data_IF_982172332102
#
_entry.id   IF_982172332102
#
_cell.length_a   1.000
_cell.length_b   1.000
_cell.length_c   1.000
_cell.angle_alpha   90.00
_cell.angle_beta   90.00
_cell.angle_gamma   90.00
#
_symmetry.space_group_name_H-M   'P 1'
#
loop_
_entity.id
_entity.type
_entity.pdbx_description
1 polymer ?
#
# COMPACT_ATOMS: atom_id res chain seq x y z
N UNK A 1 22.22 7.36 -2.37
CA UNK A 1 21.46 6.80 -1.25
C UNK A 1 19.90 6.59 -2.03
N UNK A 2 19.28 5.65 -1.63
CA UNK A 2 17.66 5.01 -2.06
C UNK A 2 17.39 5.46 -0.47
N UNK A 3 15.94 5.99 -0.39
CA UNK A 3 14.86 6.34 0.82
C UNK A 3 13.27 5.59 0.45
N UNK A 4 12.88 4.99 1.40
CA UNK A 4 11.91 4.60 1.03
C UNK A 4 10.70 5.62 1.56
N UNK A 5 10.01 5.40 0.98
CA UNK A 5 8.64 6.39 1.30
C UNK A 5 7.63 5.77 2.45
N UNK A 6 8.29 4.06 2.44
CA UNK A 6 7.29 3.45 3.18
C UNK A 6 8.20 2.22 3.21
N UNK A 7 7.13 0.63 3.74
CA UNK A 7 7.85 -0.16 3.65
C UNK A 7 6.91 -1.30 2.24
N UNK A 8 7.56 -1.84 1.64
CA UNK A 8 7.04 -2.25 0.27
C UNK A 8 7.07 -3.60 0.66
N UNK A 9 5.50 -4.26 0.94
CA UNK A 9 5.52 -5.30 1.83
C UNK A 9 4.59 -6.07 0.39
N UNK A 10 4.64 -7.16 -0.34
CA UNK A 10 3.78 -8.23 -1.08
C UNK A 10 3.22 -9.09 -0.51
N UNK A 11 1.98 -8.97 -0.48
CA UNK A 11 1.23 -10.19 -0.43
C UNK A 11 0.88 -11.53 -1.37
N UNK A 12 0.52 -12.29 -0.54
CA UNK A 12 0.29 -13.47 -2.20
C UNK A 12 -1.13 -13.68 -2.74
N UNK A 13 -1.88 -12.90 -2.34
CA UNK A 13 -2.70 -12.20 -3.18
C UNK A 13 -2.88 -11.18 -4.33
N UNK A 14 -1.65 -10.64 -4.63
CA UNK A 14 -0.92 -9.63 -5.56
C UNK A 14 -0.69 -10.30 -6.79
N UNK A 15 -1.77 -10.61 -7.30
CA UNK A 15 -2.08 -11.46 -8.17
C UNK A 15 -1.47 -10.85 -9.69
N UNK A 16 -1.87 -9.68 -9.80
CA UNK A 16 -1.77 -8.71 -10.71
C UNK A 16 -0.77 -7.58 -10.93
N UNK A 17 -0.10 -7.72 -10.06
CA UNK A 17 1.57 -7.81 -9.52
C UNK A 17 2.53 -8.65 -9.63
N UNK A 18 2.03 -9.58 -9.37
CA UNK A 18 3.42 -10.71 -9.83
C UNK A 18 3.00 -10.95 -11.00
N UNK A 19 2.15 -11.31 -12.00
CA UNK A 19 2.22 -11.46 -13.43
C UNK A 19 2.70 -10.35 -13.81
N UNK A 20 2.86 -9.30 -13.48
CA UNK A 20 3.54 -8.05 -14.33
C UNK A 20 5.31 -8.35 -13.52
N UNK A 21 5.18 -8.93 -12.37
CA UNK A 21 6.32 -8.72 -11.76
C UNK A 21 7.03 -10.21 -12.77
N UNK A 22 6.39 -11.13 -13.01
CA UNK A 22 7.08 -12.33 -13.76
C UNK A 22 7.27 -11.71 -15.26
N UNK A 23 6.52 -11.06 -15.89
CA UNK A 23 6.72 -10.43 -17.33
C UNK A 23 7.39 -9.89 -17.23
N UNK A 24 8.00 -9.04 -16.30
CA UNK A 24 9.41 -8.48 -16.60
C UNK A 24 10.89 -9.03 -16.06
N UNK A 25 10.80 -10.21 -15.41
CA UNK A 25 11.92 -10.77 -14.53
C UNK A 25 11.86 -10.66 -13.52
N UNK A 26 11.35 -10.04 -12.94
CA UNK A 26 11.55 -9.26 -11.50
C UNK A 26 10.69 -10.42 -10.43
N UNK A 27 9.97 -11.08 -10.39
CA UNK A 27 9.49 -12.02 -9.75
C UNK A 27 10.27 -12.55 -8.68
N UNK A 28 11.90 -13.33 -9.09
CA UNK A 28 13.01 -13.95 -8.21
C UNK A 28 13.54 -12.70 -7.32
N UNK A 29 13.26 -11.23 -7.84
CA UNK A 29 13.77 -10.35 -6.40
C UNK A 29 12.96 -10.49 -5.16
N UNK A 30 11.84 -11.27 -5.28
CA UNK A 30 11.32 -11.51 -3.98
C UNK A 30 11.32 -12.57 -3.45
N UNK A 31 11.83 -12.24 -1.63
CA UNK A 31 11.62 -13.08 -0.40
C UNK A 31 10.89 -13.11 0.41
N UNK A 32 10.38 -14.21 0.38
CA UNK A 32 9.04 -15.31 1.16
C UNK A 32 9.48 -15.13 2.49
N UNK A 33 8.70 -14.90 3.18
CA UNK A 33 8.82 -14.64 4.46
C UNK A 33 8.15 -15.63 5.31
N UNK A 34 8.30 -15.74 6.66
CA UNK A 34 7.36 -16.78 7.56
C UNK A 34 6.11 -16.61 7.59
N UNK A 35 5.02 -17.11 7.63
CA UNK A 35 3.85 -16.74 7.60
C UNK A 35 2.66 -16.51 8.84
N UNK A 36 4.07 -15.73 9.54
CA UNK A 36 3.21 -14.87 10.66
C UNK A 36 3.17 -13.61 10.90
N UNK A 37 2.56 -12.66 11.54
CA UNK A 37 2.34 -11.35 11.42
C UNK A 37 3.01 -11.36 13.26
N UNK A 38 4.16 -10.34 13.45
CA UNK A 38 5.13 -9.99 14.75
C UNK A 38 4.39 -8.63 15.39
N UNK A 39 4.08 -8.73 16.56
CA UNK A 39 3.29 -7.37 17.39
C UNK A 39 5.08 -7.64 18.28
N UNK A 40 5.38 -6.32 18.50
CA UNK A 40 6.70 -5.64 19.29
C UNK A 40 5.98 -4.86 20.21
N UNK A 41 5.89 -5.35 21.65
CA UNK A 41 5.47 -4.53 22.62
C UNK A 41 6.67 -4.12 23.24
N UNK A 42 6.59 -3.18 23.92
CA UNK A 42 7.59 -2.19 25.10
C UNK A 42 8.18 -3.14 25.67
N UNK A 43 9.64 -3.28 25.65
CA UNK A 43 10.34 -4.27 26.94
C UNK A 43 10.73 -5.21 25.76
N UNK A 44 10.53 -5.10 24.43
CA UNK A 44 11.07 -6.94 24.06
C UNK A 44 10.04 -7.76 23.98
N UNK A 45 8.94 -7.73 24.14
CA UNK A 45 7.47 -8.51 24.17
C UNK A 45 7.23 -8.93 22.78
N UNK A 46 7.48 -10.32 22.69
CA UNK A 46 7.22 -10.63 21.07
C UNK A 46 5.81 -11.50 20.92
N UNK A 47 5.05 -10.66 20.34
CA UNK A 47 3.70 -11.73 20.04
C UNK A 47 3.22 -11.97 18.86
N UNK A 48 2.85 -13.11 18.34
CA UNK A 48 2.92 -13.41 17.34
C UNK A 48 1.51 -13.98 16.72
N UNK A 49 1.34 -14.14 15.68
CA UNK A 49 -0.14 -13.80 14.47
C UNK A 49 0.46 -15.27 13.70
N UNK A 50 0.16 -16.53 14.14
CA UNK A 50 0.57 -17.70 13.86
C UNK A 50 0.06 -18.99 13.04
N UNK A 51 0.06 -18.18 11.38
CA UNK A 51 -0.87 -18.81 10.38
C UNK A 51 -0.55 -19.97 9.37
N UNK A 52 1.17 -20.37 10.42
CA UNK A 52 1.26 -21.72 9.57
C UNK A 52 0.77 -22.69 10.26
N UNK A 53 -0.35 -23.33 9.39
CA UNK A 53 -1.34 -24.37 10.03
C UNK A 53 -1.90 -25.01 9.16
N UNK A 54 -1.22 -26.45 9.39
CA UNK A 54 -1.57 -27.63 7.93
C UNK A 54 -3.06 -27.58 6.92
N UNK A 55 -4.20 -27.32 7.78
CA UNK A 55 -5.40 -27.54 7.40
C UNK A 55 -5.88 -26.13 6.62
N UNK A 56 -4.94 -25.23 6.46
CA UNK A 56 -5.00 -23.97 5.48
C UNK A 56 -6.15 -23.34 5.97
N UNK A 57 -6.48 -22.10 5.01
CA UNK A 57 -7.59 -21.74 5.09
C UNK A 57 -9.10 -21.86 5.15
N UNK A 58 -10.13 -21.96 6.43
CA UNK A 58 -9.78 -20.27 6.99
C UNK A 58 -8.89 -20.85 8.71
N UNK A 59 -8.70 -22.57 8.31
CA UNK A 59 -8.44 -22.76 10.24
C UNK A 59 -7.49 -22.45 10.66
N UNK A 60 -6.33 -21.69 9.58
CA UNK A 60 -4.59 -21.63 9.75
C UNK A 60 -5.36 -19.89 10.71
N UNK A 61 -6.40 -19.07 10.15
CA UNK A 61 -6.51 -17.57 10.24
C UNK A 61 -7.11 -17.92 11.86
N UNK A 62 -8.21 -18.82 12.00
CA UNK A 62 -8.44 -19.32 13.50
C UNK A 62 -7.59 -19.58 14.24
N UNK A 63 -6.94 -20.56 13.93
CA UNK A 63 -5.81 -21.18 15.14
C UNK A 63 -4.84 -19.99 15.19
N UNK A 64 -4.31 -18.65 14.53
CA UNK A 64 -3.40 -17.85 14.83
C UNK A 64 -3.99 -16.23 15.99
N UNK A 65 -5.69 -16.72 15.33
CA UNK A 65 -6.31 -15.37 16.43
C UNK A 65 -6.64 -16.10 17.66
N UNK A 66 -6.89 -17.77 17.93
CA UNK A 66 -7.48 -18.22 19.37
C UNK A 66 -5.54 -18.56 20.19
N UNK A 67 -4.88 -18.70 19.26
CA UNK A 67 -3.66 -19.14 20.23
C UNK A 67 -2.63 -17.50 20.30
N UNK A 68 -2.58 -16.34 19.79
CA UNK A 68 -1.98 -15.35 19.63
C UNK A 68 -2.14 -14.73 21.36
N UNK A 69 -0.41 -14.55 21.79
CA UNK A 69 -0.48 -13.55 23.14
C UNK A 69 -0.95 -12.33 23.09
N UNK A 70 -1.53 -11.88 21.64
CA UNK A 70 -1.28 -10.26 21.76
C UNK A 70 -2.60 -9.77 22.13
N UNK A 71 -3.75 -10.97 22.17
CA UNK A 71 -5.18 -10.42 22.99
C UNK A 71 -5.27 -11.41 24.16
N UNK A 72 -6.21 -11.17 24.82
CA UNK A 72 -7.10 -11.48 26.05
C UNK A 72 -7.89 -12.55 26.13
N UNK A 73 -8.44 -13.68 26.44
CA UNK A 73 -9.06 -14.69 26.15
C UNK A 73 -10.69 -13.99 26.09
N UNK A 74 -10.97 -12.41 26.60
CA UNK A 74 -12.28 -12.28 26.51
C UNK A 74 -12.30 -11.15 24.92
N UNK A 75 -11.35 -10.74 24.71
CA UNK A 75 -11.11 -9.99 23.71
C UNK A 75 -10.82 -11.26 22.60
N UNK A 76 -10.30 -12.23 22.12
CA UNK A 76 -10.21 -13.59 21.58
C UNK A 76 -11.93 -13.77 21.10
N UNK A 77 -12.58 -13.85 21.92
CA UNK A 77 -14.19 -14.46 21.75
C UNK A 77 -14.63 -13.21 21.24
N UNK A 78 -14.59 -11.79 21.83
CA UNK A 78 -15.57 -10.84 20.76
C UNK A 78 -14.75 -10.61 19.76
N UNK A 79 -14.02 -10.59 19.26
CA UNK A 79 -13.23 -10.49 17.94
C UNK A 79 -13.57 -11.77 17.02
N UNK A 80 -13.88 -13.32 17.27
CA UNK A 80 -14.79 -14.19 17.10
C UNK A 80 -16.17 -13.84 16.92
N UNK A 81 -16.77 -13.66 18.07
CA UNK A 81 -18.17 -13.07 17.45
C UNK A 81 -18.13 -12.08 16.75
N UNK A 82 -17.61 -11.00 16.48
CA UNK A 82 -17.50 -9.72 15.15
C UNK A 82 -17.03 -10.22 13.81
N UNK A 83 -16.19 -11.13 13.85
CA UNK A 83 -15.80 -11.83 12.28
C UNK A 83 -16.66 -13.08 11.96
N UNK A 84 -16.99 -13.83 13.00
CA UNK A 84 -17.98 -15.01 12.53
C UNK A 84 -19.13 -14.19 12.45
N UNK A 85 -19.68 -13.11 12.41
CA UNK A 85 -20.96 -12.81 12.13
C UNK A 85 -20.91 -11.98 10.65
N UNK A 86 -19.60 -11.91 10.58
CA UNK A 86 -19.24 -10.67 9.12
C UNK A 86 -19.65 -11.43 8.22
N UNK A 87 -19.98 -10.67 6.80
CA UNK A 87 -20.02 -11.48 5.69
C UNK A 87 -18.68 -12.28 4.66
N UNK A 88 -17.40 -12.31 5.89
CA UNK A 88 -16.61 -12.97 5.49
C UNK A 88 -16.67 -14.90 6.00
N UNK A 89 -17.53 -14.88 6.38
CA UNK A 89 -18.44 -16.50 6.39
C UNK A 89 -18.95 -16.85 5.35
N UNK A 90 -19.76 -15.88 5.46
CA UNK A 90 -20.88 -16.15 3.62
C UNK A 90 -19.82 -16.82 2.66
N UNK A 91 -18.66 -15.48 2.33
CA UNK A 91 -17.99 -15.57 1.63
C UNK A 91 -17.28 -16.64 0.88
N UNK A 92 -16.91 -17.54 2.38
CA UNK A 92 -16.26 -19.20 2.04
C UNK A 92 -17.30 -19.78 1.11
N UNK A 93 -18.32 -19.83 0.70
CA UNK A 93 -19.28 -20.60 0.15
C UNK A 93 -19.91 -19.27 -1.42
N UNK A 94 -20.08 -18.58 -0.80
CA UNK A 94 -20.59 -17.58 -1.57
C UNK A 94 -19.78 -16.26 -1.63
N UNK A 95 -18.62 -16.33 -2.93
CA UNK A 95 -17.69 -14.84 -2.49
C UNK A 95 -18.11 -13.81 -3.09
N UNK A 96 -18.92 -13.75 -4.31
CA UNK A 96 -19.39 -12.54 -4.99
C UNK A 96 -20.25 -11.91 -4.36
N UNK A 97 -21.12 -12.77 -3.74
CA UNK A 97 -22.07 -12.10 -2.82
C UNK A 97 -21.21 -11.43 -1.58
N UNK A 98 -20.35 -12.01 -1.02
CA UNK A 98 -19.96 -11.73 0.18
C UNK A 98 -19.10 -10.12 -0.26
N UNK A 99 -18.61 -10.18 -1.55
CA UNK A 99 -18.27 -9.37 -1.67
C UNK A 99 -18.80 -7.80 -2.20
N UNK A 100 -20.21 -7.89 -2.60
CA UNK A 100 -21.42 -7.07 -3.12
C UNK A 100 -21.48 -6.68 -1.24
N UNK A 101 -21.69 -7.23 -0.39
CA UNK A 101 -22.38 -6.91 1.00
C UNK A 101 -21.09 -5.75 1.22
N UNK A 102 -20.11 -6.62 1.70
CA UNK A 102 -18.26 -5.92 2.07
C UNK A 102 -18.61 -3.89 1.08
N UNK A 103 -18.54 -4.32 -0.43
CA UNK A 103 -18.87 -3.36 -0.78
C UNK A 103 -19.47 -1.95 -0.42
N UNK A 104 -20.68 -2.60 0.00
CA UNK A 104 -21.94 -1.57 0.95
C UNK A 104 -21.67 -1.25 2.13
N UNK A 105 -20.74 -1.43 2.95
CA UNK A 105 -20.27 -1.40 3.80
C UNK A 105 -18.87 0.23 3.94
N UNK A 106 -18.77 0.42 2.91
CA UNK A 106 -18.15 1.85 2.51
C UNK A 106 -18.08 3.33 3.59
N UNK A 107 -19.53 2.77 3.45
CA UNK A 107 -20.58 4.73 4.64
C UNK A 107 -19.54 4.44 5.84
N UNK A 108 -19.51 3.30 6.62
CA UNK A 108 -18.87 3.20 7.73
C UNK A 108 -17.82 2.77 8.13
N UNK A 109 -16.91 3.26 9.31
CA UNK A 109 -15.84 2.72 9.53
C UNK A 109 -15.16 1.39 9.93
N UNK A 110 -13.93 0.84 9.80
CA UNK A 110 -14.42 -0.74 10.29
C UNK A 110 -14.36 -0.95 12.44
N UNK A 111 -13.70 0.64 12.61
CA UNK A 111 -14.09 0.35 13.94
C UNK A 111 -15.81 0.52 14.72
N UNK A 112 -16.05 1.35 13.67
CA UNK A 112 -17.97 1.49 13.87
C UNK A 112 -18.60 0.11 13.72
N UNK A 113 -18.27 -0.60 12.47
CA UNK A 113 -18.94 -2.18 11.99
C UNK A 113 -18.07 -2.73 12.90
N UNK A 114 -17.34 -2.96 13.61
CA UNK A 114 -16.58 -4.09 14.30
C UNK A 114 -17.01 -3.69 15.79
N UNK A 115 -17.15 -2.72 16.78
CA UNK A 115 -17.38 -2.61 17.71
C UNK A 115 -19.50 -2.74 17.79
N UNK A 116 -20.07 -2.43 16.60
CA UNK A 116 -21.37 -2.76 16.48
C UNK A 116 -21.47 -4.44 16.63
N UNK A 117 -20.58 -5.37 15.83
CA UNK A 117 -20.52 -6.65 16.02
C UNK A 117 -20.38 -7.04 17.43
N UNK A 118 -19.76 -6.30 18.40
CA UNK A 118 -19.66 -7.36 19.65
C UNK A 118 -18.00 -7.30 19.45
N UNK A 119 -17.23 -5.96 18.69
CA UNK A 119 -16.06 -6.20 18.62
C UNK A 119 -15.59 -5.36 20.03
N UNK A 120 -14.17 -5.63 20.81
CA UNK A 120 -13.78 -4.90 21.00
C UNK A 120 -12.96 -3.68 21.42
N UNK A 121 -12.58 -2.59 21.86
CA UNK A 121 -11.99 -1.68 21.61
C UNK A 121 -10.50 -1.81 22.14
N UNK A 122 -9.90 -2.83 22.59
CA UNK A 122 -8.63 -3.11 23.41
C UNK A 122 -8.08 -4.12 22.11
N UNK A 123 -9.45 -4.78 21.17
CA UNK A 123 -8.55 -5.59 19.97
C UNK A 123 -8.25 -4.31 19.12
N UNK A 124 -9.36 -3.41 18.68
CA UNK A 124 -9.06 -2.34 17.70
C UNK A 124 -7.68 -1.77 18.41
N UNK A 125 -7.30 -1.39 19.52
CA UNK A 125 -5.79 -0.55 19.75
C UNK A 125 -4.69 -1.31 19.95
N UNK A 126 -4.53 -2.67 20.20
CA UNK A 126 -3.57 -3.57 20.21
C UNK A 126 -3.30 -4.01 18.64
N UNK A 127 -4.34 -4.78 18.19
CA UNK A 127 -3.98 -5.65 16.94
C UNK A 127 -5.08 -4.69 15.55
N UNK A 128 -5.81 -4.18 15.62
CA UNK A 128 -6.25 -3.79 14.32
C UNK A 128 -5.82 -2.70 13.59
N UNK A 129 -5.72 -1.41 14.60
CA UNK A 129 -5.23 -0.34 14.37
C UNK A 129 -3.71 -0.77 13.96
N UNK A 130 -2.82 -1.16 14.76
CA UNK A 130 -1.76 -1.37 13.63
C UNK A 130 -1.30 -1.87 12.29
N UNK A 131 -2.72 -3.20 12.04
CA UNK A 131 -2.42 -3.44 10.59
C UNK A 131 -3.28 -2.31 9.81
N UNK A 132 -4.32 -1.29 10.21
CA UNK A 132 -5.04 -0.41 9.22
C UNK A 132 -3.89 0.66 9.16
N UNK A 133 -3.01 1.04 10.12
CA UNK A 133 -1.92 1.87 9.95
C UNK A 133 -0.99 1.20 8.99
N UNK A 134 -0.84 0.21 8.99
CA UNK A 134 0.57 -0.49 7.78
C UNK A 134 -0.86 -0.33 6.74
N UNK A 135 -1.59 -0.87 6.48
CA UNK A 135 -2.83 -0.57 5.27
C UNK A 135 -3.10 0.84 4.35
N UNK A 136 -3.03 1.55 5.61
CA UNK A 136 -4.04 2.59 4.74
C UNK A 136 -3.36 3.71 5.09
N UNK A 137 -2.38 3.85 6.53
CA UNK A 137 -2.09 4.94 7.15
C UNK A 137 -2.76 5.62 8.10
N UNK A 138 -3.65 5.05 8.16
CA UNK A 138 -5.31 5.91 8.94
C UNK A 138 -5.01 4.73 9.78
N UNK A 139 -6.45 5.36 10.81
CA UNK A 139 -6.69 3.82 12.21
C UNK A 139 -8.11 3.31 11.40
N UNK A 140 -8.04 2.64 12.51
CA UNK A 140 -9.74 1.54 12.59
C UNK A 140 -10.63 2.98 12.33
N UNK A 141 -10.81 4.09 12.84
CA UNK A 141 -11.94 4.76 13.03
C UNK A 141 -11.98 5.54 11.86
N UNK A 142 -11.14 5.89 10.99
CA UNK A 142 -11.15 6.49 10.15
C UNK A 142 -10.87 5.59 8.89
N UNK A 143 -10.47 4.56 8.45
CA UNK A 143 -10.87 3.92 7.60
C UNK A 143 -11.99 3.18 7.33
N UNK A 144 -12.14 2.75 6.01
CA UNK A 144 -13.95 2.49 5.43
C UNK A 144 -13.69 1.09 6.17
N UNK A 145 -14.86 0.62 6.70
CA UNK A 145 -15.08 -1.10 6.56
C UNK A 145 -14.95 -1.78 5.75
N UNK A 146 -15.43 -1.59 4.45
CA UNK A 146 -14.91 -2.19 3.02
C UNK A 146 -13.70 -2.54 3.02
N UNK A 147 -12.55 -1.37 3.30
CA UNK A 147 -11.39 -1.93 3.23
C UNK A 147 -10.74 -2.99 3.87
N UNK A 148 -10.89 -3.21 5.41
CA UNK A 148 -10.38 -4.14 6.03
C UNK A 148 -10.97 -5.22 5.84
N UNK A 149 -12.48 -5.35 6.14
CA UNK A 149 -12.96 -6.81 5.51
C UNK A 149 -12.67 -7.19 3.96
N UNK A 150 -12.27 -6.24 2.77
CA UNK A 150 -11.61 -6.84 1.88
C UNK A 150 -10.50 -7.68 1.88
N UNK A 151 -9.60 -7.38 3.16
CA UNK A 151 -8.25 -7.68 3.14
C UNK A 151 -8.97 -8.86 3.70
N UNK A 152 -9.35 -9.07 4.80
CA UNK A 152 -9.73 -10.50 5.79
C UNK A 152 -10.46 -11.27 4.69
N UNK A 153 -11.33 -10.69 3.82
CA UNK A 153 -11.78 -12.00 3.08
C UNK A 153 -11.00 -12.76 2.31
N UNK A 154 -10.22 -11.86 1.76
CA UNK A 154 -8.88 -12.64 0.77
C UNK A 154 -8.10 -13.40 2.02
N UNK A 155 -7.83 -13.08 3.05
CA UNK A 155 -7.25 -14.08 4.11
C UNK A 155 -7.97 -15.33 4.23
N UNK A 156 -8.98 -15.02 4.49
CA UNK A 156 -10.13 -16.26 4.70
C UNK A 156 -10.23 -17.27 3.63
N UNK A 157 -10.62 -16.81 2.58
CA UNK A 157 -10.31 -17.04 1.26
C UNK A 157 -9.25 -18.13 0.93
N UNK A 158 -7.97 -17.47 0.92
CA UNK A 158 -6.93 -18.29 0.59
C UNK A 158 -5.94 -18.42 1.53
N UNK A 159 -5.23 -19.74 1.78
CA UNK A 159 -4.07 -20.08 2.86
C UNK A 159 -3.09 -19.09 3.17
N UNK A 160 -2.85 -19.01 1.55
CA UNK A 160 -1.42 -18.16 1.44
C UNK A 160 -1.30 -16.80 1.16
N UNK A 161 -2.42 -15.78 1.17
CA UNK A 161 -3.12 -14.50 0.85
C UNK A 161 -2.27 -13.78 1.75
N UNK A 162 -2.29 -13.98 3.45
CA UNK A 162 -1.68 -13.55 4.58
C UNK A 162 -0.09 -13.68 4.51
N UNK A 163 0.18 -14.46 3.86
CA UNK A 163 1.94 -14.12 3.76
C UNK A 163 2.35 -13.39 3.08
N UNK A 164 3.55 -12.88 3.45
CA UNK A 164 4.40 -11.88 3.06
C UNK A 164 5.25 -12.26 2.00
N UNK A 165 5.91 -11.10 1.18
CA UNK A 165 7.58 -11.51 0.42
C UNK A 165 7.60 -9.78 0.83
N UNK A 166 9.14 -9.85 1.27
CA UNK A 166 9.69 -7.98 0.85
C UNK A 166 10.80 -8.56 -0.50
N UNK A 167 11.10 -7.42 -0.91
CA UNK A 167 11.86 -7.22 -2.05
C UNK A 167 13.48 -7.30 -1.39
N UNK A 168 14.40 -8.39 -2.12
CA UNK A 168 15.74 -8.52 -1.69
C UNK A 168 16.40 -6.88 -1.29
N UNK A 169 16.47 -6.12 -1.94
CA UNK A 169 16.93 -4.52 -1.88
C UNK A 169 15.91 -3.66 -2.27
N UNK A 170 16.65 -2.17 -2.60
CA UNK A 170 15.58 -1.43 -2.69
C UNK A 170 14.95 -1.46 -4.18
N UNK A 171 13.74 -0.80 -4.25
CA UNK A 171 12.72 -1.03 -4.60
C UNK A 171 13.23 -0.36 -6.33
N UNK A 172 13.40 0.30 -6.11
CA UNK A 172 14.45 1.08 -7.48
C UNK A 172 15.05 -0.11 -8.28
N UNK A 173 16.25 -0.43 -7.84
CA UNK A 173 16.68 -1.72 -8.56
C UNK A 173 16.03 -3.26 -8.56
N UNK A 174 15.02 -3.43 -7.73
CA UNK A 174 14.74 -4.59 -7.62
C UNK A 174 13.41 -4.66 -8.27
N UNK A 175 12.68 -3.73 -8.14
CA UNK A 175 11.30 -3.44 -8.89
C UNK A 175 10.86 -2.86 -10.60
N UNK A 176 11.50 -1.21 -9.96
CA UNK A 176 11.04 -0.23 -11.12
C UNK A 176 12.12 -0.59 -11.55
N UNK A 177 13.16 -0.85 -11.90
CA UNK A 177 14.81 -1.04 -13.11
C UNK A 177 13.64 -1.91 -13.94
N UNK A 178 13.81 -3.22 -13.71
CA UNK A 178 13.05 -4.44 -14.26
C UNK A 178 12.02 -4.12 -15.01
N UNK A 179 10.91 -3.06 -15.03
CA UNK A 179 9.99 -2.29 -15.59
C UNK A 179 10.25 -1.25 -16.16
N UNK A 180 10.93 -0.53 -15.80
CA UNK A 180 11.64 0.25 -17.36
C UNK A 180 12.61 -0.51 -17.92
N UNK A 181 13.53 -1.13 -18.05
CA UNK A 181 14.05 -1.98 -18.69
C UNK A 181 13.05 -2.37 -19.88
N UNK A 182 12.19 -3.48 -19.21
CA UNK A 182 11.36 -4.11 -20.17
C UNK A 182 10.67 -2.80 -20.79
N UNK A 183 9.92 -1.89 -20.66
CA UNK A 183 9.56 -0.50 -21.80
C UNK A 183 10.59 -0.26 -22.35
N UNK A 184 11.76 0.07 -22.14
CA UNK A 184 12.61 0.53 -22.93
C UNK A 184 13.53 -0.28 -24.50
N UNK A 185 13.59 -1.50 -23.90
CA UNK A 185 13.60 -2.89 -24.60
C UNK A 185 12.84 -3.04 -26.02
N UNK A 186 11.32 -2.00 -25.68
CA UNK A 186 10.19 -2.45 -26.58
C UNK A 186 10.00 -1.45 -26.84
N UNK A 187 11.14 0.25 -27.38
CA UNK A 187 11.03 1.26 -27.65
C UNK A 187 10.22 2.41 -26.94
N UNK A 188 10.14 2.16 -25.30
CA UNK A 188 9.56 3.42 -24.82
C UNK A 188 10.29 4.20 -24.37
N UNK A 189 9.90 5.64 -23.55
CA UNK A 189 11.05 6.28 -23.45
C UNK A 189 10.51 6.57 -21.97
N UNK A 190 11.51 7.18 -20.99
CA UNK A 190 11.19 7.53 -19.73
C UNK A 190 12.17 8.82 -19.91
N UNK A 191 11.07 9.78 -19.63
CA UNK A 191 11.34 11.39 -19.49
C UNK A 191 11.37 11.54 -18.14
N UNK A 192 12.18 12.12 -16.94
CA UNK A 192 12.80 11.99 -16.12
C UNK A 192 12.99 13.83 -15.75
N UNK A 193 12.47 14.90 -14.84
CA UNK A 193 12.17 16.00 -14.65
C UNK A 193 11.07 16.65 -15.49
N UNK A 194 9.98 15.66 -16.11
CA UNK A 194 9.32 16.32 -17.57
C UNK A 194 7.71 16.70 -16.32
N UNK A 195 7.69 17.37 -15.98
CA UNK A 195 6.33 18.05 -15.38
C UNK A 195 5.20 18.35 -16.12
N UNK A 196 4.07 17.65 -16.03
CA UNK A 196 2.46 18.35 -17.12
C UNK A 196 2.21 19.49 -16.30
N UNK A 197 2.84 20.58 -16.75
CA UNK A 197 2.39 22.11 -16.61
C UNK A 197 0.84 22.35 -17.15
N UNK A 198 0.49 21.99 -18.07
CA UNK A 198 -1.10 22.00 -18.39
C UNK A 198 -1.53 20.59 -19.87
N UNK A 199 -2.69 20.88 -19.63
CA UNK A 199 -3.20 20.11 -20.75
C UNK A 199 -4.33 20.76 -21.95
N UNK A 200 -3.66 20.80 -22.76
CA UNK A 200 -4.59 21.39 -23.93
C UNK A 200 -5.44 20.65 -24.24
N UNK A 201 -6.66 20.54 -24.87
CA UNK A 201 -8.03 20.10 -25.09
C UNK A 201 -8.46 21.07 -26.56
N UNK A 202 -9.25 20.46 -26.98
CA UNK A 202 -10.22 21.12 -28.10
C UNK A 202 -11.77 20.22 -28.14
N UNK A 203 -12.07 21.11 -28.51
CA UNK A 203 -14.41 20.79 -28.01
C UNK A 203 -14.66 20.91 -29.37
N UNK A 204 -15.17 19.51 -30.18
CA UNK A 204 -15.84 19.59 -31.17
C UNK A 204 -17.21 19.66 -31.15
N UNK A 205 -18.11 19.19 -31.94
CA UNK A 205 -19.37 19.03 -32.09
C UNK A 205 -20.60 18.35 -31.05
N UNK A 206 -21.54 19.00 -30.50
CA UNK A 206 -21.74 17.86 -29.18
C UNK A 206 -22.14 16.92 -29.89
N UNK A 207 -21.89 15.37 -28.87
CA UNK A 207 -22.16 14.09 -28.39
C UNK A 207 -23.48 13.78 -28.80
N UNK A 208 -23.79 12.67 -28.80
CA UNK A 208 -25.19 12.51 -28.56
C UNK A 208 -26.02 12.81 -26.66
N UNK A 209 -25.05 12.73 -25.97
CA UNK A 209 -25.43 13.09 -24.65
C UNK A 209 -25.38 14.70 -24.77
N UNK A 210 -25.78 15.50 -25.84
CA UNK A 210 -25.51 17.09 -25.70
C UNK A 210 -24.08 17.70 -25.40
N UNK A 211 -22.70 17.00 -24.69
CA UNK A 211 -21.35 17.29 -25.10
C UNK A 211 -20.55 17.83 -25.28
N UNK A 212 -20.35 18.63 -25.24
CA UNK A 212 -18.71 18.45 -26.82
C UNK A 212 -17.77 17.32 -26.89
N UNK A 213 -17.93 16.78 -27.52
CA UNK A 213 -16.87 15.98 -28.21
C UNK A 213 -15.71 16.36 -28.03
N UNK A 214 -14.80 16.32 -26.61
CA UNK A 214 -13.75 16.64 -26.00
C UNK A 214 -12.52 15.92 -26.43
N UNK A 215 -11.30 16.58 -26.81
CA UNK A 215 -9.96 15.54 -27.05
C UNK A 215 -9.08 16.11 -26.26
N UNK A 216 -8.32 15.88 -26.11
CA UNK A 216 -7.10 16.21 -25.78
C UNK A 216 -5.85 16.87 -26.83
N UNK A 217 -5.40 17.88 -27.18
CA UNK A 217 -4.68 17.77 -28.61
C UNK A 217 -3.06 18.23 -28.31
N UNK A 218 -2.42 19.02 -27.10
CA UNK A 218 -1.56 18.23 -26.66
C UNK A 218 -1.21 18.67 -24.85
N UNK A 219 0.14 18.66 -24.71
CA UNK A 219 0.28 18.49 -22.87
C UNK A 219 1.70 20.05 -23.51
N UNK A 220 2.02 20.61 -22.17
CA UNK A 220 2.88 21.57 -22.00
C UNK A 220 3.62 20.71 -20.74
N UNK A 221 5.35 20.35 -21.00
CA UNK A 221 5.87 19.77 -20.12
C UNK A 221 6.71 21.19 -19.78
N UNK A 222 7.13 21.23 -18.49
CA UNK A 222 7.81 22.43 -17.57
C UNK A 222 8.72 21.16 -17.57
N UNK A 223 10.02 21.49 -18.23
CA UNK A 223 11.51 20.59 -18.53
C UNK A 223 12.58 21.49 -17.48
N UNK A 224 13.71 21.04 -17.07
CA UNK A 224 14.51 21.85 -17.01
C UNK A 224 15.48 22.71 -18.14
N UNK A 225 14.91 22.45 -18.75
CA UNK A 225 15.75 23.25 -20.53
C UNK A 225 14.58 24.30 -21.04
N UNK A 226 13.63 24.77 -20.20
CA UNK A 226 12.43 24.99 -20.54
C UNK A 226 10.77 24.06 -20.96
N UNK A 227 10.05 25.35 -21.53
CA UNK A 227 8.59 23.93 -21.63
C UNK A 227 8.73 23.64 -23.12
N UNK A 228 8.07 22.38 -23.07
CA UNK A 228 8.50 21.27 -24.39
C UNK A 228 6.44 20.98 -24.34
N UNK A 229 6.31 21.14 -26.19
CA UNK A 229 4.73 20.70 -26.15
C UNK A 229 4.96 19.71 -26.70
N UNK A 230 4.05 18.52 -25.71
CA UNK A 230 4.27 17.04 -26.33
C UNK A 230 2.77 16.92 -27.06
N UNK A 231 2.46 16.11 -28.39
CA UNK A 231 1.72 15.63 -29.13
C UNK A 231 1.31 14.16 -29.10
N UNK A 232 0.43 13.10 -29.06
CA UNK A 232 0.06 11.63 -28.72
C UNK A 232 -1.27 11.56 -29.29
N UNK A 233 -1.33 10.27 -29.57
CA UNK A 233 -2.95 9.82 -30.33
C UNK A 233 -3.60 9.62 -28.80
N UNK A 234 -3.29 9.29 -27.59
CA UNK A 234 -3.99 9.21 -26.12
C UNK A 234 -3.25 8.95 -25.15
N UNK A 235 -3.67 9.93 -23.93
CA UNK A 235 -2.81 10.28 -23.27
C UNK A 235 -3.53 9.14 -21.78
N UNK A 236 -2.52 9.34 -21.21
CA UNK A 236 -2.86 7.97 -19.48
C UNK A 236 -1.87 9.15 -18.44
N UNK A 237 -2.76 9.60 -17.56
CA UNK A 237 -2.30 9.94 -16.61
C UNK A 237 -2.77 8.94 -15.17
N UNK A 238 -1.54 8.65 -14.49
CA UNK A 238 -1.42 7.58 -13.61
C UNK A 238 -0.41 8.27 -12.75
N UNK A 239 -1.40 8.87 -11.94
CA UNK A 239 -0.72 9.82 -10.91
C UNK A 239 -1.59 10.03 -9.45
N UNK A 240 -0.96 9.84 -8.47
CA UNK A 240 -1.76 9.81 -7.15
C UNK A 240 -3.15 10.99 -6.97
N UNK A 241 -3.84 10.96 -6.01
CA UNK A 241 -4.88 12.23 -6.26
C UNK A 241 -4.31 13.38 -6.21
N UNK A 242 -3.13 14.41 -5.43
CA UNK A 242 -2.98 15.35 -5.65
C UNK A 242 -2.25 15.61 -6.84
N UNK A 243 -1.71 14.44 -7.75
CA UNK A 243 -1.13 15.18 -8.81
C UNK A 243 -2.36 15.41 -9.74
N UNK A 244 -3.42 14.53 -9.86
CA UNK A 244 -4.19 14.46 -10.95
C UNK A 244 -5.36 15.32 -10.89
N UNK A 245 -5.57 15.96 -9.67
CA UNK A 245 -6.31 17.08 -8.70
C UNK A 245 -5.53 18.72 -9.63
N UNK A 246 -4.09 18.57 -9.64
CA UNK A 246 -3.25 20.03 -9.83
C UNK A 246 -3.16 19.31 -11.41
N UNK A 247 -3.44 18.89 -12.15
CA UNK A 247 -2.98 18.41 -13.31
C UNK A 247 -4.55 18.62 -14.22
N UNK A 248 -5.59 18.26 -13.65
CA UNK A 248 -7.14 18.56 -14.16
C UNK A 248 -7.43 19.83 -14.78
N UNK A 249 -8.12 20.41 -16.08
CA UNK A 249 -8.34 21.48 -16.16
C UNK A 249 -9.37 21.74 -15.91
N UNK A 250 -9.89 22.84 -15.19
CA UNK A 250 -11.29 22.94 -14.37
C UNK A 250 -11.84 23.03 -14.94
N UNK A 251 -12.06 23.68 -16.56
CA UNK A 251 -13.18 23.08 -17.25
C UNK A 251 -13.68 21.63 -17.27
N UNK A 252 -12.90 21.10 -16.81
CA UNK A 252 -13.79 19.48 -16.89
C UNK A 252 -14.10 18.78 -15.71
N UNK A 253 -14.03 20.01 -14.70
CA UNK A 253 -15.40 19.62 -13.61
C UNK A 253 -16.60 19.69 -13.73
N UNK A 254 -16.65 19.86 -15.12
CA UNK A 254 -18.65 20.12 -15.75
C UNK A 254 -18.99 18.53 -15.78
N UNK A 255 -17.88 17.43 -15.91
CA UNK A 255 -17.98 15.93 -15.92
C UNK A 255 -17.82 15.51 -14.88
N UNK A 256 -19.10 14.76 -14.15
CA UNK A 256 -19.35 14.22 -12.64
C UNK A 256 -17.87 12.99 -12.22
N UNK A 257 -17.51 12.37 -13.22
CA UNK A 257 -16.35 11.88 -13.63
C UNK A 257 -14.81 12.79 -12.29
N UNK A 258 -14.85 13.56 -13.27
CA UNK A 258 -13.42 14.48 -12.70
C UNK A 258 -14.13 15.38 -11.43
N UNK A 259 -15.18 15.91 -11.40
CA UNK A 259 -16.05 16.86 -10.51
C UNK A 259 -15.05 16.07 -9.07
N UNK A 260 -15.18 14.91 -9.04
CA UNK A 260 -15.60 13.44 -7.94
C UNK A 260 -14.18 13.85 -7.47
N UNK A 261 -13.31 13.29 -8.51
CA UNK A 261 -11.77 13.57 -7.98
C UNK A 261 -11.74 14.45 -7.09
N UNK A 262 -12.35 15.62 -6.71
CA UNK A 262 -11.99 16.72 -5.63
C UNK A 262 -12.28 16.51 -4.69
N UNK A 263 -13.33 15.44 -4.50
CA UNK A 263 -13.58 15.11 -3.06
C UNK A 263 -12.98 14.03 -2.21
N UNK A 264 -11.78 13.26 -3.22
CA UNK A 264 -11.09 12.46 -2.49
C UNK A 264 -9.67 12.67 -2.08
N UNK A 265 -9.23 11.89 -1.09
CA UNK A 265 -8.16 13.19 -0.64
C UNK A 265 -7.37 11.99 0.11
N UNK A 266 -5.80 12.54 0.09
CA UNK A 266 -4.47 11.58 0.41
C UNK A 266 -3.99 12.25 2.00
N UNK A 267 -3.74 10.94 2.47
CA UNK A 267 -2.71 10.72 3.86
C UNK A 267 -1.82 10.84 4.20
N UNK A 268 -1.06 11.79 5.02
CA UNK A 268 0.24 12.16 5.10
C UNK A 268 0.84 11.27 5.77
N UNK A 269 2.25 10.84 5.23
CA UNK A 269 3.62 9.83 6.04
C UNK A 269 4.76 10.75 6.09
N UNK A 270 5.24 10.16 7.68
CA UNK A 270 6.69 9.97 7.83
C UNK A 270 7.33 9.13 7.87
N UNK A 271 8.28 8.62 7.29
CA UNK A 271 9.61 7.64 7.60
C UNK A 271 11.02 7.82 7.68
N UNK A 272 10.57 7.45 8.88
CA UNK A 272 12.31 7.15 9.53
C UNK A 272 12.92 6.45 9.62
N UNK A 273 14.42 6.51 8.86
CA UNK A 273 15.20 5.19 9.06
C UNK A 273 16.19 5.88 9.63
N UNK A 274 16.99 4.65 10.84
CA UNK A 274 17.70 4.94 11.77
C UNK A 274 18.63 3.83 11.49
N UNK A 275 19.94 3.88 11.59
CA UNK A 275 20.99 3.11 11.21
C UNK A 275 21.75 3.06 12.58
N UNK A 276 22.07 1.75 13.11
CA UNK A 276 22.74 1.87 14.27
C UNK A 276 23.59 0.63 14.10
N UNK A 277 25.50 0.82 14.92
CA UNK A 277 26.25 0.49 14.98
C UNK A 277 26.04 -1.25 15.59
N UNK A 278 24.97 -1.67 15.78
CA UNK A 278 25.05 -2.90 16.55
C UNK A 278 23.68 -3.36 15.84
N UNK A 279 23.06 -4.32 16.31
CA UNK A 279 21.31 -4.40 16.00
C UNK A 279 20.55 -4.83 17.10
N UNK A 280 19.41 -3.68 16.33
CA UNK A 280 18.43 -3.46 17.46
C UNK A 280 17.51 -4.38 17.75
N UNK A 281 17.23 -5.15 16.63
CA UNK A 281 16.17 -6.82 16.74
C UNK A 281 16.83 -8.19 17.48
N UNK A 282 18.20 -8.02 17.65
CA UNK A 282 18.60 -9.15 18.63
C UNK A 282 17.83 -9.06 20.21
N UNK A 283 16.70 -9.63 20.41
CA UNK A 283 16.13 -9.63 21.88
C UNK A 283 16.63 -9.86 23.14
N UNK A 284 17.86 -9.33 23.07
CA UNK A 284 18.55 -9.58 24.56
C UNK A 284 19.39 -11.08 24.74
N UNK A 285 19.22 -12.18 23.63
CA UNK A 285 19.89 -13.30 23.86
C UNK A 285 20.53 -13.16 21.80
N UNK A 286 21.57 -12.91 21.78
CA UNK A 286 22.45 -12.98 20.84
C UNK A 286 22.70 -14.51 19.94
N UNK A 287 22.57 -15.50 20.79
CA UNK A 287 22.61 -16.43 19.99
C UNK A 287 21.88 -16.83 19.54
N UNK A 288 20.38 -16.76 20.01
CA UNK A 288 19.24 -17.05 19.41
C UNK A 288 19.07 -16.23 18.03
N UNK A 289 19.18 -14.98 18.61
CA UNK A 289 19.19 -14.02 17.07
C UNK A 289 20.01 -14.30 15.87
N UNK A 290 21.28 -14.83 16.59
CA UNK A 290 22.76 -15.19 14.98
C UNK A 290 21.98 -16.50 14.78
N UNK A 291 21.13 -17.21 15.68
CA UNK A 291 20.85 -18.73 15.21
C UNK A 291 19.58 -18.26 14.10
N UNK A 292 18.63 -17.84 14.59
CA UNK A 292 17.85 -16.69 13.61
C UNK A 292 17.56 -16.17 12.43
N UNK A 293 19.12 -15.42 12.71
CA UNK A 293 19.41 -15.02 11.00
C UNK A 293 20.16 -15.95 10.00
N UNK A 294 20.91 -17.22 11.16
CA UNK A 294 21.56 -18.71 10.03
C UNK A 294 20.28 -19.37 9.85
N UNK A 295 19.08 -19.58 10.30
CA UNK A 295 18.30 -20.31 9.89
C UNK A 295 16.48 -20.07 9.01
N UNK A 296 16.86 -19.75 8.08
CA UNK A 296 15.22 -19.29 7.56
C UNK A 296 14.21 -19.55 8.11
N UNK A 297 14.05 -21.10 8.29
CA UNK A 297 12.91 -21.93 8.75
C UNK A 297 12.53 -21.49 10.59
N UNK A 298 13.70 -20.95 11.22
CA UNK A 298 13.21 -20.18 12.78
C UNK A 298 12.15 -19.43 12.74
N UNK A 299 11.06 -18.71 13.54
CA UNK A 299 10.53 -18.22 13.79
C UNK A 299 11.76 -16.89 13.53
N UNK A 300 12.49 -16.54 12.67
CA UNK A 300 12.62 -15.28 12.36
C UNK A 300 12.00 -14.27 11.89
N UNK A 301 11.23 -14.10 12.47
CA UNK A 301 10.24 -12.61 12.60
C UNK A 301 10.97 -11.36 12.48
N UNK A 302 12.19 -11.27 13.05
CA UNK A 302 13.14 -9.80 13.02
C UNK A 302 13.42 -9.74 11.60
N UNK A 303 13.39 -10.73 10.78
CA UNK A 303 13.60 -10.32 9.20
C UNK A 303 12.07 -10.36 8.38
N UNK A 304 11.08 -9.82 9.03
CA UNK A 304 9.79 -9.81 8.67
C UNK A 304 9.36 -8.44 8.81
N UNK A 305 7.83 -7.88 8.50
CA UNK A 305 7.52 -7.05 8.71
C UNK A 305 7.15 -7.02 9.97
N UNK A 306 7.40 -6.13 10.86
CA UNK A 306 7.07 -5.69 12.95
C UNK A 306 6.27 -4.94 12.68
N UNK A 307 5.09 -5.21 13.68
CA UNK A 307 3.93 -4.43 14.33
C UNK A 307 4.37 -3.77 15.59
N UNK A 308 4.01 -2.54 15.92
CA UNK A 308 3.31 -2.42 17.54
C UNK A 308 2.23 -0.96 17.86
N UNK A 309 1.95 -1.57 18.77
CA UNK A 309 0.64 -0.76 19.42
C UNK A 309 1.29 0.43 20.55
N UNK A 310 2.39 0.18 20.50
CA UNK A 310 3.12 1.44 21.91
C UNK A 310 4.15 1.90 21.35
N UNK A 311 4.17 2.67 20.25
CA UNK A 311 5.08 3.79 19.50
C UNK A 311 4.33 4.46 18.28
N UNK A 312 4.72 5.40 18.18
CA UNK A 312 3.80 6.35 17.04
C UNK A 312 4.49 5.84 15.89
N UNK A 313 5.01 4.47 15.33
CA UNK A 313 5.30 3.58 14.38
C UNK A 313 4.43 2.45 14.55
N UNK A 314 3.11 2.51 14.10
CA UNK A 314 2.27 0.55 14.19
C UNK A 314 3.39 -0.02 12.80
N UNK A 315 3.88 0.03 12.25
CA UNK A 315 4.96 -0.78 11.37
C UNK A 315 6.24 -0.15 11.01
N UNK A 316 7.19 -1.01 11.11
CA UNK A 316 8.58 -0.97 11.14
C UNK A 316 9.36 -2.81 10.56
N UNK A 317 9.95 -2.41 10.21
CA UNK A 317 11.10 -3.34 9.75
C UNK A 317 12.59 -3.07 9.65
N UNK A 318 13.81 -4.33 10.11
CA UNK A 318 15.15 -3.88 10.46
C UNK A 318 15.46 -4.13 8.62
N UNK A 319 15.39 -3.55 7.94
CA UNK A 319 15.91 -3.76 6.57
C UNK A 319 17.18 -4.31 5.95
N UNK A 320 18.35 -4.12 6.85
CA UNK A 320 19.34 -4.76 7.00
C UNK A 320 18.81 -6.50 7.05
N UNK A 321 18.26 -6.95 7.46
CA UNK A 321 17.88 -8.39 7.57
C UNK A 321 16.95 -8.46 6.62
N UNK A 322 15.72 -7.54 6.70
CA UNK A 322 14.57 -8.22 5.90
C UNK A 322 14.53 -7.97 4.28
N UNK A 323 16.03 -6.81 3.81
CA UNK A 323 15.91 -6.71 2.53
C UNK A 323 17.69 -6.74 2.47
N UNK A 324 18.46 -7.67 2.80
CA UNK A 324 19.78 -7.29 2.81
C UNK A 324 20.98 -6.51 1.40
N UNK A 325 20.39 -7.07 0.38
CA UNK A 325 21.19 -7.06 -0.87
C UNK A 325 21.79 -5.64 -1.15
N UNK A 326 20.87 -4.37 -0.73
CA UNK A 326 21.38 -3.36 -0.68
C UNK A 326 21.31 -2.51 0.48
N UNK A 327 20.79 -3.08 2.01
CA UNK A 327 20.56 -2.30 3.12
C UNK A 327 21.85 -3.31 3.81
N UNK A 328 22.47 -3.79 3.92
CA UNK A 328 22.71 -4.60 4.80
C UNK A 328 24.42 -3.95 4.62
N UNK A 329 25.44 -3.91 5.46
CA UNK A 329 27.00 -3.01 5.54
C UNK A 329 26.99 -4.24 6.35
N UNK A 330 29.22 -4.43 5.76
CA UNK A 330 29.96 -4.72 6.52
C UNK A 330 30.41 -3.91 7.70
N UNK A 331 29.89 -4.35 9.15
CA UNK A 331 30.59 -3.27 10.08
C UNK A 331 29.77 -2.59 10.54
N UNK A 332 28.47 -2.85 10.47
CA UNK A 332 26.91 -1.98 10.62
C UNK A 332 26.04 -2.77 11.24
N UNK A 333 25.15 -2.62 11.96
CA UNK A 333 23.93 -3.18 12.50
C UNK A 333 23.07 -3.04 11.82
N UNK A 334 21.74 -2.69 12.41
CA UNK A 334 20.01 -2.74 12.02
C UNK A 334 20.06 -1.04 11.13
N UNK A 335 19.32 -1.47 9.98
CA UNK A 335 18.76 -0.34 9.39
C UNK A 335 17.36 -0.46 9.78
N UNK A 336 16.65 0.15 11.23
CA UNK A 336 15.43 0.33 10.98
C UNK A 336 14.54 1.38 9.99
N UNK A 337 13.74 0.87 9.54
CA UNK A 337 12.44 1.75 8.90
C UNK A 337 11.40 1.75 9.28
N UNK A 338 11.13 2.75 10.25
CA UNK A 338 10.17 2.96 10.58
C UNK A 338 8.69 4.34 9.99
N UNK A 339 7.46 3.92 10.41
CA UNK A 339 6.16 4.49 9.24
C UNK A 339 5.61 5.17 10.38
N UNK A 340 6.05 6.55 10.43
CA UNK A 340 4.95 7.28 11.44
C UNK A 340 3.43 7.75 11.04
N UNK A 341 2.83 6.68 11.67
CA UNK A 341 1.16 6.77 11.04
C UNK A 341 0.04 7.19 12.88
N UNK A 342 -0.86 7.95 12.68
CA UNK A 342 -1.15 8.88 11.45
C UNK A 342 0.55 9.58 11.09
N UNK A 343 0.28 10.61 9.85
CA UNK A 343 1.83 11.14 9.78
C UNK A 343 1.16 13.09 10.07
N UNK A 344 0.08 13.15 10.12
CA UNK A 344 -0.39 14.60 10.52
C UNK A 344 0.31 15.30 11.97
N UNK A 345 0.94 14.80 12.95
CA UNK A 345 1.49 15.38 13.53
C UNK A 345 2.95 15.46 13.23
N UNK A 346 3.30 14.94 12.54
CA UNK A 346 4.92 14.65 12.36
C UNK A 346 5.43 15.56 10.59
N UNK A 347 4.23 15.86 10.07
CA UNK A 347 4.75 17.44 8.83
C UNK A 347 5.54 18.44 9.24
N UNK A 348 4.54 18.54 10.28
CA UNK A 348 5.80 20.17 10.69
C UNK A 348 6.52 20.16 11.59
N UNK A 349 7.12 19.28 12.17
CA UNK A 349 8.13 19.04 13.09
C UNK A 349 8.94 19.12 12.31
N UNK A 350 10.35 19.16 13.09
CA UNK A 350 12.05 19.30 13.03
C UNK A 350 12.09 17.83 12.42
N UNK A 351 13.22 17.37 11.33
CA UNK A 351 13.91 16.62 11.33
C UNK A 351 14.37 15.40 12.42
N UNK A 352 14.92 16.74 13.22
CA UNK A 352 15.82 16.02 14.60
C UNK A 352 14.94 15.43 15.58
N UNK A 353 13.89 16.80 15.46
CA UNK A 353 12.91 15.97 16.74
C UNK A 353 12.15 14.42 16.62
N UNK A 354 11.95 14.34 15.33
CA UNK A 354 11.18 13.50 14.72
C UNK A 354 12.46 12.23 14.73
N UNK A 355 13.69 12.34 14.19
CA UNK A 355 14.40 11.28 14.77
C UNK A 355 14.75 11.11 16.27
N UNK A 356 15.23 12.03 16.92
CA UNK A 356 15.34 11.75 18.99
C UNK A 356 13.97 10.62 19.32
N UNK A 357 12.81 10.79 18.72
CA UNK A 357 11.22 10.49 19.54
C UNK A 357 11.05 9.34 19.26
N UNK A 358 11.32 9.10 17.77
CA UNK A 358 11.69 7.41 17.13
C UNK A 358 12.56 6.95 17.98
N UNK A 359 13.88 7.10 18.16
CA UNK A 359 15.26 6.66 18.25
C UNK A 359 14.76 6.15 20.23
N UNK A 360 14.41 6.83 20.19
CA UNK A 360 13.81 6.77 22.27
C UNK A 360 12.30 5.84 22.16
N UNK A 361 11.91 5.98 21.00
CA UNK A 361 10.42 4.98 21.12
C UNK A 361 11.25 3.80 20.68
N UNK A 362 12.11 3.46 19.52
CA UNK A 362 12.53 2.19 19.30
C UNK A 362 13.85 1.32 20.53
N UNK A 363 14.14 2.50 21.23
CA UNK A 363 15.18 1.83 22.09
C UNK A 363 13.99 1.25 23.76
N UNK A 364 12.84 1.87 23.70
CA UNK A 364 11.83 1.25 24.92
C UNK A 364 11.17 0.31 24.07
N UNK A 365 10.67 -0.30 22.76
CA UNK A 365 10.18 -1.90 22.11
C UNK A 365 11.72 -2.26 22.20
N UNK A 366 13.05 -2.30 22.28
CA UNK A 366 14.03 -2.95 22.50
C UNK A 366 15.08 -2.47 23.02
N UNK A 367 15.14 -2.92 24.68
CA UNK A 367 16.01 -2.87 25.39
C UNK A 367 17.60 -3.34 25.27
N UNK A 368 17.49 -3.95 24.35
CA UNK A 368 18.94 -4.26 23.67
C UNK A 368 19.46 -3.28 23.01
N UNK A 369 19.30 -2.28 22.60
CA UNK A 369 19.45 -1.00 22.10
C UNK A 369 19.69 -0.18 22.96
N UNK A 370 20.37 -0.18 24.24
CA UNK A 370 20.02 0.85 25.03
C UNK A 370 21.48 1.13 24.67
N UNK A 371 22.74 0.25 24.91
CA UNK A 371 24.37 0.94 24.34
C UNK A 371 24.47 1.16 23.27
N UNK A 372 23.78 0.98 21.91
CA UNK A 372 23.61 1.01 20.90
C UNK A 372 23.71 2.55 20.13
N UNK A 373 24.80 2.98 19.59
CA UNK A 373 25.09 4.44 19.07
C UNK A 373 23.93 4.48 17.91
N UNK A 374 23.34 5.13 17.44
CA UNK A 374 22.90 6.05 15.98
C UNK A 374 23.89 6.92 15.01
N UNK A 375 24.27 6.03 14.04
CA UNK A 375 25.46 6.08 13.60
C UNK A 375 24.99 7.48 11.75
N UNK A 376 23.73 6.80 11.52
CA UNK A 376 23.08 7.75 10.73
C UNK A 376 21.45 8.16 10.65
N UNK A 377 20.98 8.55 10.09
CA UNK A 377 19.29 8.78 10.40
C UNK A 377 18.91 9.71 9.06
N UNK A 378 17.72 9.42 8.44
CA UNK A 378 17.15 10.41 7.67
C UNK A 378 15.71 10.34 7.86
N UNK A 379 14.98 11.75 7.44
CA UNK A 379 13.65 11.53 7.23
C UNK A 379 13.00 11.59 5.76
N UNK A 380 12.01 10.92 5.77
CA UNK A 380 11.01 11.63 4.47
C UNK A 380 9.78 11.90 5.08
N UNK A 381 9.24 13.20 4.88
CA UNK A 381 7.82 13.61 4.93
C UNK A 381 6.87 14.01 3.43
N UNK A 382 6.31 13.32 3.71
CA UNK A 382 4.99 13.49 2.70
C UNK A 382 3.49 14.07 3.35
N UNK A 383 3.47 15.30 2.84
CA UNK A 383 2.26 15.74 3.11
C UNK A 383 0.67 15.26 2.52
N UNK A 384 0.90 14.45 1.37
CA UNK A 384 -0.35 13.73 0.93
C UNK A 384 0.64 12.53 0.03
N UNK A 385 0.08 11.61 0.72
CA UNK A 385 0.72 10.38 -0.43
C UNK A 385 0.11 9.30 -0.20
N UNK A 386 -0.97 8.35 0.18
CA UNK A 386 -1.92 7.76 -0.19
C UNK A 386 -2.88 8.37 -0.58
N UNK A 387 -3.89 7.25 -1.36
CA UNK A 387 -5.07 7.60 -1.39
C UNK A 387 -5.93 7.30 -0.09
N UNK A 388 -6.49 8.05 0.47
CA UNK A 388 -7.74 8.19 2.20
C UNK A 388 -8.62 7.64 1.36
N UNK A 389 -8.40 6.08 2.29
CA UNK A 389 -9.76 5.29 1.92
C UNK A 389 -10.64 5.08 3.07
N UNK A 390 -11.33 6.48 3.33
CA UNK A 390 -12.23 6.76 4.32
C UNK A 390 -13.49 6.23 3.70
N UNK A 391 -14.45 6.37 5.00
CA UNK A 391 -16.08 6.24 4.67
C UNK A 391 -16.43 6.85 3.76
N UNK A 392 -17.44 6.30 2.71
CA UNK A 392 -18.18 7.01 1.98
C UNK A 392 -17.08 7.12 0.50
N UNK A 393 -15.81 7.16 0.46
CA UNK A 393 -14.97 7.29 -0.90
C UNK A 393 -15.42 6.52 -1.87
N UNK A 394 -15.91 5.42 -1.70
CA UNK A 394 -15.98 4.67 -2.59
C UNK A 394 -16.87 5.33 -3.85
N UNK A 395 -17.95 5.66 -4.04
CA UNK A 395 -18.33 6.38 -4.79
C UNK A 395 -18.09 7.28 -5.95
N UNK A 396 -16.72 7.95 -5.37
CA UNK A 396 -16.19 9.16 -6.09
C UNK A 396 -15.00 8.83 -6.95
N UNK A 397 -14.84 7.24 -7.00
CA UNK A 397 -13.48 6.71 -7.35
C UNK A 397 -13.86 7.05 -9.12
N UNK A 398 -12.85 7.09 -9.72
CA UNK A 398 -13.30 7.62 -11.29
C UNK A 398 -13.22 5.99 -12.35
N UNK A 399 -13.63 6.02 -13.01
CA UNK A 399 -13.06 4.76 -14.07
C UNK A 399 -12.23 4.93 -14.63
N UNK A 400 -11.72 4.66 -15.50
CA UNK A 400 -10.13 4.37 -16.21
C UNK A 400 -10.31 5.77 -17.62
N UNK A 401 -11.46 4.66 -18.35
CA UNK A 401 -12.37 5.63 -19.46
C UNK A 401 -12.92 7.05 -18.75
N UNK A 402 -12.42 7.88 -19.97
CA UNK A 402 -12.91 9.62 -19.32
C UNK A 402 -14.37 10.10 -20.52
N UNK A 403 -14.97 11.07 -20.17
CA UNK A 403 -15.69 11.43 -20.91
C UNK A 403 -14.94 12.35 -22.02
N UNK A 404 -13.15 12.75 -22.49
CA UNK A 404 -12.35 12.88 -23.01
C UNK A 404 -11.74 12.27 -23.85
N UNK A 405 -12.06 11.82 -25.20
CA UNK A 405 -11.97 10.75 -25.58
C UNK A 405 -10.87 9.84 -25.93
N UNK A 406 -9.42 10.84 -25.40
CA UNK A 406 -8.35 10.17 -25.53
C UNK A 406 -7.46 10.23 -24.55
N UNK A 407 -8.16 11.05 -23.19
CA UNK A 407 -7.68 10.45 -22.22
C UNK A 407 -8.13 10.01 -21.05
N UNK A 408 -7.27 8.84 -20.39
CA UNK A 408 -7.35 8.07 -19.59
C UNK A 408 -6.87 8.43 -18.34
N UNK A 409 -7.58 7.42 -16.94
CA UNK A 409 -6.86 7.12 -15.69
C UNK A 409 -6.38 6.16 -15.45
N UNK A 410 -5.05 5.85 -14.85
CA UNK A 410 -4.86 4.93 -13.91
C UNK A 410 -4.44 5.40 -12.72
N UNK A 411 -4.05 4.43 -11.56
CA UNK A 411 -3.78 5.27 -9.98
C UNK A 411 -4.98 3.98 -8.86
N UNK A 412 -4.59 3.94 -7.97
CA UNK A 412 -5.46 2.54 -6.90
C UNK A 412 -6.28 3.26 -6.87
N UNK A 413 -6.22 5.13 -6.61
CA UNK A 413 -7.75 5.91 -6.57
C UNK A 413 -8.59 5.19 -7.95
N UNK A 414 -8.67 5.15 -8.53
CA UNK A 414 -9.84 4.53 -9.94
C UNK A 414 -10.27 3.40 -9.40
N UNK A 415 -11.40 3.26 -9.58
CA UNK A 415 -12.29 2.40 -9.31
C UNK A 415 -11.27 0.73 -9.76
N UNK A 416 -11.38 -0.05 -9.11
CA UNK A 416 -10.54 -1.25 -8.90
C UNK A 416 -11.29 -2.36 -7.76
N UNK A 417 -11.02 -3.30 -7.70
CA UNK A 417 -11.69 -4.48 -6.87
C UNK A 417 -10.72 -4.77 -5.65
N UNK A 418 -10.10 -3.67 -5.51
CA UNK A 418 -9.05 -3.99 -4.39
C UNK A 418 -8.98 -2.85 -3.49
N UNK A 419 -7.83 -2.97 -2.19
CA UNK A 419 -7.83 -0.85 -1.49
C UNK A 419 -6.39 -0.68 -2.70
N UNK A 420 -6.43 0.69 -2.19
CA UNK A 420 -5.19 1.20 -2.22
C UNK A 420 -4.14 0.84 -1.74
N UNK A 421 -3.21 0.35 -3.19
CA UNK A 421 -1.94 -0.61 -2.92
C UNK A 421 -1.10 -0.60 -4.43
N UNK A 422 -0.29 -1.21 -4.26
CA UNK A 422 0.25 -1.72 -5.62
C UNK A 422 -0.14 -2.90 -6.44
N UNK A 423 -0.87 -3.12 -6.11
CA UNK A 423 -1.68 -4.44 -6.31
C UNK A 423 -3.05 -3.68 -6.96
N UNK A 424 -3.74 -2.84 -6.05
CA UNK A 424 -4.61 -1.94 -6.71
C UNK A 424 -4.28 -0.83 -8.07
N UNK A 425 -2.91 -0.45 -7.84
CA UNK A 425 -2.32 0.76 -8.82
C UNK A 425 -2.44 -0.29 -10.32
N UNK A 426 -1.68 -1.41 -9.97
CA UNK A 426 -1.33 -2.53 -11.04
C UNK A 426 -2.64 -3.27 -12.16
N UNK A 427 -3.96 -3.35 -11.00
CA UNK A 427 -5.61 -3.28 -11.45
C UNK A 427 -5.21 -2.58 -12.14
N UNK A 428 -5.81 -1.35 -12.20
CA UNK A 428 -5.98 -0.42 -12.42
C UNK A 428 -5.16 -0.01 -13.44
N UNK A 429 -4.35 0.45 -14.01
CA UNK A 429 -3.18 0.18 -15.19
C UNK A 429 -3.96 -1.01 -15.73
N UNK A 430 -3.58 -2.08 -15.83
CA UNK A 430 -4.54 -3.09 -16.93
C UNK A 430 -6.09 -2.86 -16.97
N UNK A 431 -6.76 -2.07 -16.26
CA UNK A 431 -8.15 -1.43 -17.08
C UNK A 431 -7.57 -0.53 -17.76
N UNK A 432 -6.80 0.54 -17.48
CA UNK A 432 -6.95 1.50 -18.44
C UNK A 432 -6.41 1.08 -19.37
N UNK A 433 -5.39 -0.10 -20.00
CA UNK A 433 -4.51 -0.43 -21.03
C UNK A 433 -6.02 -1.40 -21.85
N UNK A 434 -6.81 -1.75 -20.73
CA UNK A 434 -7.66 -2.27 -21.99
C UNK A 434 -8.99 -1.68 -22.32
N UNK A 435 -9.05 -0.22 -21.87
CA UNK A 435 -10.05 0.79 -22.22
C UNK A 435 -9.64 1.58 -23.48
N UNK A 436 -8.32 1.80 -23.74
CA UNK A 436 -7.46 2.26 -24.21
C UNK A 436 -7.23 1.20 -25.57
N UNK A 437 -7.09 -0.15 -25.52
CA UNK A 437 -7.22 -1.00 -26.53
C UNK A 437 -8.90 -0.68 -27.46
N UNK A 438 -10.02 -0.94 -26.49
CA UNK A 438 -11.06 -1.33 -26.87
C UNK A 438 -11.52 0.07 -27.84
N UNK A 439 -11.20 1.05 -27.48
CA UNK A 439 -11.42 2.74 -27.93
C UNK A 439 -10.57 2.50 -29.80
N UNK A 440 -9.39 2.24 -29.31
CA UNK A 440 -8.49 1.97 -30.94
C UNK A 440 -9.21 0.75 -31.84
N UNK A 441 -9.95 0.09 -31.06
CA UNK A 441 -10.54 -1.25 -32.23
C UNK A 441 -12.08 -0.31 -32.75
N UNK A 442 -12.27 0.35 -31.84
CA UNK A 442 -13.56 0.76 -32.54
C UNK A 442 -13.55 2.10 -33.48
N UNK A 443 -12.21 2.24 -33.28
CA UNK A 443 -12.29 3.96 -34.21
C UNK A 443 -12.23 2.75 -35.53
N UNK A 444 -11.12 1.95 -35.92
CA UNK A 444 -10.67 1.27 -36.86
C UNK A 444 -11.92 0.62 -37.56
N UNK A 445 -12.95 -0.12 -36.97
CA UNK A 445 -14.14 -0.79 -37.53
C UNK A 445 -15.23 0.61 -37.94
N UNK A 446 -15.12 1.86 -36.79
CA UNK A 446 -15.91 2.62 -38.08
C UNK A 446 -15.17 3.35 -39.05
N UNK A 447 -13.95 3.32 -39.66
CA UNK A 447 -12.99 3.95 -40.46
C UNK A 447 -13.35 2.93 -41.65
N UNK A 448 -13.22 1.57 -41.68
CA UNK A 448 -14.17 0.28 -42.35
C UNK A 448 -15.13 0.17 -42.94
N UNK A 449 -15.79 0.66 -42.35
CA UNK A 449 -17.39 0.99 -42.96
C UNK A 449 -18.20 2.61 -43.52
N UNK A 450 -16.71 3.25 -43.57
CA UNK A 450 -16.96 5.00 -44.29
C UNK A 450 -16.48 4.49 -45.27
#
# INVERSE_FOLDING_TARGET
>A
NHIEMGLHVFFFNYANLFALMRKVGAIDNLLPKDHTHLFVNTGGDLRELDFRFALGAPFNGLKAFFTTPQLDWIDKLRNALALGTSPIVRGLVDYEGAMKTIRALDRISFQEWFVGHGGSEQSIKRMWNPIAYALGFIDCEAISARCMLTIFMMFASKTEASKLNLLKGSPHRWLTGPILDYIQQRGGRLHLRHRVTEVHFEEGAAGVDGQPATRVSSLTLGTPEGDVSVVADTYLAACDVPGIQRMLPKAWRRWPLFDNIYKLDAVPVATVQLRYDGWVTELGDGAAAAAARADLSSPAGLNNLLYTADADFSCFADLALASPEDYRKQGQGSLLQCVLTPGDPWIPKKTEEIVAHTDAQVRSLFPSAAGLKLVWSNVVKLAQSLYREAPGMEPYRPEQATPVGNFYLAGSYTKQDYIDSMEGATMSGRLAAAAILASQAALVTNTSVS
#
